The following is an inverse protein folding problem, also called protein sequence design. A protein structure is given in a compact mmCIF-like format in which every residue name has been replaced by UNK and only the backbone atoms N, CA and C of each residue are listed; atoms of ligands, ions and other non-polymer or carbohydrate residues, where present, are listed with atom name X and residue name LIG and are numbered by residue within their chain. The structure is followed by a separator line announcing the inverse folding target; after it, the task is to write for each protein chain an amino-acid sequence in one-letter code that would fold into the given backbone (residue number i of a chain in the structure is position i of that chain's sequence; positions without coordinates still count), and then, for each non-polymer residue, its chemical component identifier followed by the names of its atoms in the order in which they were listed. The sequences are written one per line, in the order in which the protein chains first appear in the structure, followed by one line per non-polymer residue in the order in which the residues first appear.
data_IF_191787393270
#
_entry.id   IF_191787393270
#
_cell.length_a   1.000
_cell.length_b   1.000
_cell.length_c   1.000
_cell.angle_alpha   90.00
_cell.angle_beta   90.00
_cell.angle_gamma   90.00
#
_symmetry.space_group_name_H-M   'P 1'
#
loop_
_entity.id
_entity.type
_entity.pdbx_description
1 polymer ?
#
# COMPACT_ATOMS: atom_id res chain seq x y z
N UNK A 1 -19.75 -4.80 5.27
CA UNK A 1 -18.69 -5.39 6.31
C UNK A 1 -18.16 -4.28 6.86
N UNK A 2 -17.34 -4.05 8.01
CA UNK A 2 -16.74 -3.10 8.59
C UNK A 2 -15.50 -3.83 7.92
N UNK A 3 -14.68 -3.01 7.26
CA UNK A 3 -13.09 -3.53 6.74
C UNK A 3 -12.11 -3.20 8.07
N UNK A 4 -12.24 -4.48 8.66
CA UNK A 4 -11.22 -4.43 10.22
C UNK A 4 -9.60 -4.12 9.58
N UNK A 5 -9.10 -3.50 10.25
CA UNK A 5 -7.77 -2.97 10.45
C UNK A 5 -7.00 -3.88 10.99
N UNK A 6 -5.80 -4.63 10.80
CA UNK A 6 -5.55 -5.76 11.52
C UNK A 6 -3.49 -5.03 12.01
N UNK A 7 -3.68 -4.99 12.92
CA UNK A 7 -1.95 -4.32 13.27
C UNK A 7 -1.09 -5.52 13.83
N UNK A 8 0.31 -5.87 13.00
CA UNK A 8 1.19 -7.27 12.98
C UNK A 8 2.47 -6.27 13.31
N UNK A 9 3.20 -7.28 13.86
CA UNK A 9 4.76 -6.72 13.63
C UNK A 9 5.02 -8.37 13.05
N UNK A 10 5.85 -8.05 11.83
CA UNK A 10 6.84 -9.37 11.00
C UNK A 10 7.68 -8.68 10.76
N UNK A 11 8.84 -9.68 11.10
CA UNK A 11 10.12 -8.84 11.28
C UNK A 11 10.82 -7.90 11.93
N UNK A 12 10.17 -7.38 13.46
CA UNK A 12 10.09 -6.09 14.20
C UNK A 12 9.48 -5.02 13.15
N UNK A 13 8.86 -5.40 12.45
CA UNK A 13 8.62 -4.30 11.55
C UNK A 13 6.93 -3.99 11.62
N UNK A 14 6.19 -3.05 11.47
CA UNK A 14 5.03 -2.80 11.92
C UNK A 14 4.11 -3.15 10.38
N UNK A 15 3.03 -3.87 10.35
CA UNK A 15 2.51 -4.76 9.23
C UNK A 15 1.28 -3.79 9.37
N UNK A 16 0.36 -3.37 8.82
CA UNK A 16 -1.14 -2.80 8.47
C UNK A 16 -1.97 -4.02 7.43
N UNK A 17 -2.79 -4.45 7.77
CA UNK A 17 -3.63 -5.45 6.87
C UNK A 17 -5.20 -4.98 6.94
N UNK A 18 -5.05 -5.33 5.41
CA UNK A 18 -6.55 -4.27 5.07
C UNK A 18 -7.19 -6.19 4.70
N UNK A 19 -8.50 -5.99 4.87
CA UNK A 19 -9.17 -6.89 4.31
C UNK A 19 -10.75 -6.36 3.45
N UNK A 20 -10.66 -5.06 2.85
CA UNK A 20 -11.83 -4.50 2.34
C UNK A 20 -11.10 -3.32 1.23
N UNK A 21 -11.47 -3.66 -0.19
CA UNK A 21 -10.88 -3.11 -1.04
C UNK A 21 -10.73 -1.82 -0.64
N UNK A 22 -11.83 -1.00 -0.04
CA UNK A 22 -12.59 0.37 0.48
C UNK A 22 -11.60 0.57 1.34
N UNK A 23 -11.46 0.22 2.40
CA UNK A 23 -10.51 0.43 3.27
C UNK A 23 -8.84 0.77 2.71
N UNK A 24 -8.48 0.07 2.02
CA UNK A 24 -7.15 0.13 1.18
C UNK A 24 -6.84 1.41 -0.06
N UNK A 25 -8.06 1.55 -0.83
CA UNK A 25 -8.09 2.70 -1.41
C UNK A 25 -8.15 3.98 -0.63
N UNK A 26 -8.69 4.06 0.19
CA UNK A 26 -8.55 5.24 1.10
C UNK A 26 -7.44 5.29 1.93
N UNK A 27 -6.57 4.41 2.36
CA UNK A 27 -5.16 4.71 2.64
C UNK A 27 -4.44 4.91 1.70
N UNK A 28 -4.38 4.09 0.70
CA UNK A 28 -4.01 4.13 -0.97
C UNK A 28 -3.79 6.20 -1.43
N UNK A 29 -4.87 6.75 -1.38
CA UNK A 29 -5.40 7.87 -1.79
C UNK A 29 -4.61 8.97 -0.75
N UNK A 30 -4.31 8.18 0.89
CA UNK A 30 -3.01 9.38 1.59
C UNK A 30 -2.20 9.04 1.32
N UNK A 31 -1.72 7.81 1.18
CA UNK A 31 -0.14 8.09 0.61
C UNK A 31 0.04 8.58 -0.43
N UNK A 32 -1.01 8.80 -1.89
CA UNK A 32 -0.70 9.33 -3.02
C UNK A 32 -0.60 10.96 -2.67
N UNK A 33 -1.22 11.42 -1.30
CA UNK A 33 -1.30 12.75 -1.67
C UNK A 33 0.13 13.12 -1.00
N UNK A 34 0.39 12.83 0.19
CA UNK A 34 1.49 12.38 0.59
C UNK A 34 3.03 12.48 -0.24
N UNK A 35 2.94 11.30 -0.81
CA UNK A 35 4.13 11.26 -2.34
C UNK A 35 4.26 12.86 -3.19
N UNK A 36 2.70 13.37 -3.74
CA UNK A 36 2.60 14.50 -4.46
C UNK A 36 3.04 15.60 -3.73
N UNK A 37 3.16 15.79 -2.33
CA UNK A 37 3.92 16.75 -1.24
C UNK A 37 5.30 16.74 -1.20
N UNK A 38 6.04 15.86 -1.70
CA UNK A 38 7.12 15.22 -1.59
C UNK A 38 7.91 15.07 -2.65
N UNK A 39 8.44 15.37 -3.77
CA UNK A 39 8.87 14.87 -4.51
C UNK A 39 10.37 14.27 -4.40
N UNK A 40 11.04 14.55 -3.68
CA UNK A 40 11.90 13.31 -3.40
C UNK A 40 11.55 12.10 -2.58
N UNK A 41 10.42 11.36 -2.33
CA UNK A 41 10.04 10.19 -1.57
C UNK A 41 9.96 9.27 -3.11
N UNK A 42 10.41 8.23 -1.61
CA UNK A 42 10.12 6.79 -2.95
C UNK A 42 9.30 5.79 -2.35
N UNK A 43 8.33 5.93 -2.90
CA UNK A 43 7.78 4.61 -3.18
C UNK A 43 7.54 3.29 -3.57
N UNK A 44 8.02 2.27 -2.75
CA UNK A 44 8.62 0.95 -3.45
C UNK A 44 6.69 -0.26 -2.91
N UNK A 45 6.26 -0.49 -4.34
CA UNK A 45 5.48 -1.39 -4.55
C UNK A 45 5.53 -2.61 -5.73
N UNK A 46 5.20 -3.75 -4.79
CA UNK A 46 5.42 -4.90 -5.04
C UNK A 46 3.59 -5.80 -5.09
N UNK A 47 4.19 -6.19 -6.36
CA UNK A 47 2.78 -6.86 -6.20
C UNK A 47 3.52 -8.51 -7.41
N UNK A 48 2.22 -9.25 -7.64
CA UNK A 48 2.68 -10.58 -8.41
C UNK A 48 2.99 -10.00 -9.45
N UNK A 49 2.34 -9.19 -10.20
CA UNK A 49 2.66 -9.04 -11.53
C UNK A 49 3.78 -8.15 -12.01
N UNK A 50 4.18 -6.73 -11.05
CA UNK A 50 4.97 -5.90 -11.57
C UNK A 50 5.32 -5.37 -9.66
N UNK A 51 6.83 -4.98 -9.74
CA UNK A 51 7.21 -3.96 -9.30
C UNK A 51 8.18 -2.65 -9.81
N UNK A 52 7.69 -1.47 -8.63
CA UNK A 52 7.79 -0.09 -9.43
C UNK A 52 8.24 0.71 -7.70
N UNK A 53 9.26 1.47 -7.73
CA UNK A 53 9.70 2.35 -7.26
C UNK A 53 9.44 3.31 -7.55
N UNK A 54 8.62 4.01 -8.59
CA UNK A 54 7.83 5.42 -8.68
C UNK A 54 6.53 5.88 -8.20
N UNK A 55 6.09 6.76 -7.86
CA UNK A 55 4.87 6.99 -7.21
C UNK A 55 4.15 7.02 -8.12
N UNK A 56 3.90 7.50 -9.29
CA UNK A 56 2.83 7.02 -10.66
C UNK A 56 2.10 5.52 -10.46
N UNK A 57 3.07 4.89 -9.69
CA UNK A 57 2.66 3.09 -9.64
C UNK A 57 1.59 3.51 -8.77
N UNK A 58 1.15 4.21 -7.85
CA UNK A 58 0.40 3.81 -6.71
C UNK A 58 -1.24 4.04 -7.85
N UNK A 59 -1.29 5.01 -8.68
CA UNK A 59 -2.33 5.30 -9.42
C UNK A 59 -3.09 4.07 -10.17
N UNK A 60 -1.82 3.34 -10.78
CA UNK A 60 -1.86 2.19 -11.73
C UNK A 60 -2.52 1.32 -10.13
N UNK A 61 -1.95 0.55 -9.19
CA UNK A 61 -1.84 -0.17 -8.36
C UNK A 61 -3.66 -0.01 -8.04
N UNK A 62 -3.93 1.54 -7.47
CA UNK A 62 -4.99 1.94 -7.20
C UNK A 62 -6.11 1.39 -8.23
N UNK A 63 -6.06 1.76 -9.43
CA UNK A 63 -6.61 0.77 -10.78
C UNK A 63 -7.03 -0.42 -10.69
N UNK A 64 -5.93 -0.85 -10.14
CA UNK A 64 -5.85 -2.54 -10.32
C UNK A 64 -6.45 -3.10 -9.54
N UNK A 65 -6.72 -2.69 -7.92
CA UNK A 65 -7.60 -3.02 -6.76
C UNK A 65 -8.73 -2.84 -7.54
N UNK A 66 -9.29 -1.65 -8.15
CA UNK A 66 -11.10 -1.72 -7.97
C UNK A 66 -11.45 -2.35 -9.45
N UNK A 67 -10.69 -2.96 -10.61
CA UNK A 67 -10.84 -3.91 -11.33
C UNK A 67 -10.32 -5.63 -10.67
N UNK A 68 -10.33 -5.67 -9.60
CA UNK A 68 -10.10 -7.16 -8.38
C UNK A 68 -9.02 -7.85 -9.80
N UNK A 69 -8.04 -7.22 -10.21
CA UNK A 69 -7.27 -7.57 -10.48
C UNK A 69 -5.45 -8.01 -9.78
N UNK A 70 -5.84 -7.48 -8.25
CA UNK A 70 -4.57 -7.38 -7.25
C UNK A 70 -5.24 -8.04 -6.42
N UNK A 71 -4.55 -9.18 -5.64
CA UNK A 71 -4.74 -10.37 -4.79
C UNK A 71 -4.19 -9.87 -3.96
N UNK A 72 -2.58 -9.28 -4.20
CA UNK A 72 -1.87 -8.72 -2.99
C UNK A 72 -1.06 -8.04 -3.44
N UNK A 73 -0.59 -7.08 -2.35
CA UNK A 73 0.25 -6.46 -2.76
C UNK A 73 1.46 -5.86 -1.42
N UNK A 74 2.74 -5.57 -1.89
CA UNK A 74 3.03 -5.02 -0.87
C UNK A 74 3.39 -3.11 -0.70
N UNK A 75 3.76 -2.46 -0.20
CA UNK A 75 4.10 -1.04 -0.27
C UNK A 75 5.54 -0.56 0.93
N UNK A 76 6.36 -0.38 0.62
CA UNK A 76 7.39 -0.12 1.79
C UNK A 76 7.46 1.80 1.06
N UNK A 77 7.87 2.33 1.97
CA UNK A 77 8.28 4.03 1.97
C UNK A 77 9.73 4.62 2.53
N UNK A 78 10.80 4.86 2.45
CA UNK A 78 11.51 4.97 3.19
C UNK A 78 11.58 6.42 3.92
N UNK A 79 11.15 7.37 3.92
CA UNK A 79 10.82 8.93 4.29
C UNK A 79 10.11 8.20 5.92
N UNK A 80 9.67 7.51 5.70
CA UNK A 80 8.69 7.08 6.93
C UNK A 80 9.47 6.28 8.53
N UNK A 81 11.41 6.70 8.30
CA UNK A 81 11.94 7.15 9.22
C UNK A 81 12.35 6.17 10.60
N UNK A 82 11.61 5.42 10.69
CA UNK A 82 10.99 4.62 11.79
C UNK A 82 10.30 3.74 11.78
N UNK A 83 9.46 3.02 10.93
CA UNK A 83 8.49 2.31 10.51
C UNK A 83 8.25 2.09 9.11
N UNK A 84 8.68 1.36 8.22
CA UNK A 84 8.24 0.72 7.42
C UNK A 84 6.96 -0.11 7.62
N UNK A 85 5.76 0.96 7.11
CA UNK A 85 4.67 -0.05 6.92
C UNK A 85 4.20 -1.06 5.94
N UNK A 86 4.37 -1.94 6.36
CA UNK A 86 3.92 -3.07 5.46
C UNK A 86 2.39 -3.35 5.19
N UNK A 87 2.01 -2.77 3.88
CA UNK A 87 0.63 -3.06 3.34
C UNK A 87 0.29 -3.89 2.64
N UNK A 88 -0.17 -5.10 3.55
CA UNK A 88 -1.10 -6.28 2.11
C UNK A 88 -2.19 -6.56 2.77
N UNK A 89 -2.20 -6.73 1.11
CA UNK A 89 -3.72 -6.62 0.85
C UNK A 89 -4.27 -8.04 0.46
N UNK A 90 -5.23 -8.69 0.93
CA UNK A 90 -5.82 -9.58 0.45
C UNK A 90 -7.28 -9.58 0.21
N UNK A 91 -7.69 -9.62 -1.06
CA UNK A 91 -8.80 -10.24 -1.63
C UNK A 91 -9.20 -11.56 -1.51
N UNK A 92 -9.72 -11.21 -0.86
CA UNK A 92 -10.47 -13.06 -0.51
C UNK A 92 -11.76 -12.93 -1.25
#
# INVERSE_FOLDING_TARGET
MKGETLRDIVNGLPMISFTSPQSILSQLSLIRADLARHPLSVCHIETSHYRSSKPEAIERLMKDIRAGRVDEFRIDEARWGARRIFINYFAR
#
